data_IF_294973362877
#
_entry.id   IF_294973362877
#
_cell.length_a   1.000
_cell.length_b   1.000
_cell.length_c   1.000
_cell.angle_alpha   90.00
_cell.angle_beta   90.00
_cell.angle_gamma   90.00
#
_symmetry.space_group_name_H-M   'P 1'
#
loop_
_entity.id
_entity.type
_entity.pdbx_description
1 polymer ?
#
# COMPACT_ATOMS: atom_id res chain seq x y z
N UNK A 1 20.53 1.33 0.71
CA UNK A 1 20.18 3.23 1.28
C UNK A 1 18.39 3.37 2.03
N UNK A 2 18.05 2.71 2.31
CA UNK A 2 16.73 2.63 2.46
C UNK A 2 16.27 2.34 3.81
N UNK A 3 16.95 1.06 4.54
CA UNK A 3 16.97 1.25 6.15
C UNK A 3 18.26 1.16 7.33
N UNK A 4 18.43 2.13 7.75
CA UNK A 4 19.80 2.86 8.53
C UNK A 4 19.93 1.47 9.94
N UNK A 5 19.39 0.69 9.95
CA UNK A 5 19.20 -0.74 11.10
C UNK A 5 20.42 -1.60 9.93
N UNK A 6 20.35 -1.79 8.84
CA UNK A 6 21.46 -3.08 8.07
C UNK A 6 22.56 -2.43 7.92
N UNK A 7 22.99 -3.42 8.48
CA UNK A 7 24.76 -3.35 8.78
C UNK A 7 25.29 -3.80 7.08
N UNK A 8 24.76 -5.30 7.22
CA UNK A 8 25.39 -5.97 5.85
C UNK A 8 23.83 -6.35 4.73
N UNK A 9 24.39 -6.22 3.41
CA UNK A 9 23.41 -6.74 2.23
C UNK A 9 23.03 -7.78 2.04
N UNK A 10 23.85 -8.89 2.61
CA UNK A 10 23.51 -9.84 2.49
C UNK A 10 21.98 -10.02 3.74
N UNK A 11 21.47 -9.75 5.22
CA UNK A 11 21.08 -9.38 5.65
C UNK A 11 19.43 -8.93 5.31
N UNK A 12 19.47 -8.25 3.90
CA UNK A 12 18.07 -7.84 3.39
C UNK A 12 18.03 -8.64 2.52
N UNK A 13 18.99 -9.04 2.07
CA UNK A 13 18.44 -10.62 0.78
C UNK A 13 18.05 -11.96 1.49
N UNK A 14 17.83 -11.90 3.02
CA UNK A 14 17.72 -13.13 3.58
C UNK A 14 16.92 -12.63 4.65
N UNK A 15 16.79 -11.76 4.87
CA UNK A 15 15.32 -11.53 6.24
C UNK A 15 14.74 -10.79 5.86
N UNK A 16 14.26 -9.60 4.93
CA UNK A 16 13.59 -8.71 4.60
C UNK A 16 12.42 -9.44 3.78
N UNK A 17 10.97 -9.51 4.27
CA UNK A 17 9.79 -9.92 3.79
C UNK A 17 9.11 -8.78 2.41
N UNK A 18 9.62 -7.85 2.38
CA UNK A 18 9.78 -6.99 1.59
C UNK A 18 10.44 -7.08 0.49
N UNK A 19 11.77 -7.74 -0.05
CA UNK A 19 12.38 -8.32 -0.96
C UNK A 19 11.72 -9.55 -1.13
N UNK A 20 11.37 -10.56 -0.89
CA UNK A 20 10.79 -11.68 -0.85
C UNK A 20 9.70 -11.55 -1.65
N UNK A 21 8.45 -10.44 -1.41
CA UNK A 21 7.36 -10.28 -1.83
C UNK A 21 7.64 -9.61 -3.22
N UNK A 22 8.37 -8.57 -3.33
CA UNK A 22 8.47 -7.91 -4.67
C UNK A 22 9.38 -8.86 -5.71
N UNK A 23 10.27 -9.26 -4.95
CA UNK A 23 10.93 -10.64 -6.00
C UNK A 23 9.89 -11.79 -6.41
N UNK A 24 8.66 -12.28 -5.97
CA UNK A 24 7.87 -13.39 -6.71
C UNK A 24 6.60 -12.32 -7.41
N UNK A 25 6.76 -11.16 -7.11
CA UNK A 25 6.03 -10.10 -7.90
C UNK A 25 6.48 -10.35 -9.03
N UNK A 26 7.71 -9.87 -9.06
CA UNK A 26 8.13 -9.35 -10.73
C UNK A 26 8.52 -10.72 -11.33
N UNK A 27 8.76 -11.54 -11.00
CA UNK A 27 8.44 -13.07 -11.75
C UNK A 27 6.71 -12.98 -12.21
N UNK A 28 6.11 -13.18 -11.06
CA UNK A 28 4.77 -13.36 -11.68
C UNK A 28 4.07 -12.16 -12.15
N UNK A 29 4.55 -10.98 -12.73
CA UNK A 29 4.10 -10.24 -13.40
C UNK A 29 4.83 -10.36 -15.20
N UNK A 30 5.71 -10.75 -14.80
CA UNK A 30 6.33 -11.43 -16.34
C UNK A 30 5.50 -12.30 -17.17
N UNK A 31 4.85 -12.95 -16.25
CA UNK A 31 4.05 -14.13 -16.27
C UNK A 31 2.85 -13.51 -16.90
N UNK A 32 1.88 -12.80 -16.37
CA UNK A 32 0.86 -12.27 -16.45
C UNK A 32 1.09 -11.50 -18.29
N UNK A 33 2.07 -11.13 -18.23
CA UNK A 33 2.53 -10.69 -19.84
C UNK A 33 2.68 -11.81 -20.91
N UNK A 34 2.94 -12.50 -20.46
CA UNK A 34 3.29 -13.83 -21.70
C UNK A 34 1.45 -14.69 -21.11
N UNK A 35 0.72 -14.17 -21.10
CA UNK A 35 -0.73 -14.79 -20.59
C UNK A 35 -0.73 -16.06 -20.10
N UNK A 36 0.33 -16.41 -19.40
CA UNK A 36 -0.48 -17.47 -18.61
C UNK A 36 -0.76 -17.48 -17.30
N UNK A 37 -2.58 -18.39 -17.16
CA UNK A 37 -3.31 -18.22 -16.58
C UNK A 37 -3.39 -18.93 -14.89
N UNK A 38 -3.67 -18.34 -14.05
CA UNK A 38 -4.10 -19.15 -12.74
C UNK A 38 -2.72 -18.71 -11.82
N UNK A 39 -1.08 -19.03 -12.64
CA UNK A 39 0.09 -19.02 -12.20
C UNK A 39 0.42 -17.49 -11.37
N UNK A 40 0.68 -16.81 -12.02
CA UNK A 40 0.62 -15.18 -11.27
C UNK A 40 0.47 -15.01 -9.97
N UNK A 41 -0.99 -15.18 -10.39
CA UNK A 41 -2.23 -15.10 -9.01
C UNK A 41 -1.44 -16.12 -7.56
N UNK A 42 -1.31 -17.53 -8.13
CA UNK A 42 -1.19 -18.53 -6.69
C UNK A 42 0.27 -18.04 -6.50
N UNK A 43 1.50 -17.55 -7.57
CA UNK A 43 2.71 -17.14 -6.58
C UNK A 43 2.53 -15.70 -5.51
N UNK A 44 1.35 -14.94 -6.39
CA UNK A 44 2.08 -13.87 -5.32
C UNK A 44 0.78 -13.85 -3.85
N UNK A 45 -0.29 -15.12 -3.57
CA UNK A 45 -1.08 -15.50 -3.02
C UNK A 45 -0.13 -16.32 -1.77
N UNK A 46 0.65 -17.03 -2.43
CA UNK A 46 2.19 -17.80 -2.08
C UNK A 46 2.70 -16.88 -1.26
N UNK A 47 3.49 -15.82 -1.76
CA UNK A 47 4.44 -14.40 -1.12
C UNK A 47 3.19 -13.48 0.30
N UNK A 48 2.48 -13.58 -0.31
CA UNK A 48 1.17 -12.87 0.82
C UNK A 48 1.56 -13.40 1.62
N UNK A 49 0.74 -14.94 2.09
CA UNK A 49 0.84 -16.15 3.16
C UNK A 49 2.08 -15.81 3.43
N UNK A 50 3.23 -15.90 3.06
CA UNK A 50 4.66 -15.84 3.75
C UNK A 50 5.09 -14.71 4.44
N UNK A 51 4.56 -13.53 4.01
CA UNK A 51 5.15 -11.92 3.81
C UNK A 51 4.00 -11.28 4.70
N UNK A 52 2.67 -11.34 4.38
CA UNK A 52 1.87 -10.54 4.89
C UNK A 52 1.39 -9.47 4.03
N UNK A 53 2.53 -9.48 2.92
CA UNK A 53 2.14 -8.30 1.61
C UNK A 53 1.24 -8.72 0.54
N UNK A 54 0.20 -8.03 0.12
CA UNK A 54 -0.36 -8.16 -0.92
C UNK A 54 -0.04 -7.94 -2.14
N UNK A 55 0.66 -8.19 -3.07
CA UNK A 55 0.65 -7.66 -4.28
C UNK A 55 -0.02 -7.61 -5.55
N UNK A 56 -0.91 -7.70 -6.17
CA UNK A 56 -1.69 -8.29 -7.29
C UNK A 56 -0.39 -8.40 -8.49
N UNK A 57 -0.46 -9.38 -9.21
CA UNK A 57 0.42 -9.71 -10.21
C UNK A 57 0.39 -8.42 -11.81
N UNK A 58 -1.09 -7.92 -11.75
CA UNK A 58 -1.34 -6.98 -12.60
C UNK A 58 -0.78 -5.64 -12.22
N UNK A 59 -0.51 -5.03 -11.01
CA UNK A 59 -0.12 -3.98 -10.76
C UNK A 59 1.57 -3.79 -11.91
N UNK A 60 1.56 -2.33 -11.83
CA UNK A 60 2.73 -1.63 -12.72
C UNK A 60 3.66 -0.97 -11.86
N UNK A 61 4.72 -1.83 -11.62
CA UNK A 61 5.60 -0.89 -10.57
C UNK A 61 7.27 -0.71 -10.67
N UNK A 62 7.15 0.75 -10.99
CA UNK A 62 9.06 0.82 -11.31
C UNK A 62 10.16 0.33 -10.48
N UNK A 63 11.40 1.10 -10.83
CA UNK A 63 12.52 0.39 -10.51
C UNK A 63 12.75 0.53 -9.10
N UNK A 64 13.25 0.10 -8.27
CA UNK A 64 14.01 0.43 -6.90
C UNK A 64 13.00 0.73 -6.17
N UNK A 65 11.99 -0.26 -6.08
CA UNK A 65 10.81 -0.19 -5.23
C UNK A 65 11.23 -0.83 -4.15
N UNK A 66 10.71 -0.02 -2.86
CA UNK A 66 11.37 -0.65 -1.41
C UNK A 66 9.60 -0.55 -0.35
N UNK A 67 9.83 -1.73 0.07
CA UNK A 67 8.77 -1.92 1.15
C UNK A 67 9.53 -2.23 2.53
N UNK A 68 9.00 -1.17 3.90
CA UNK A 68 9.55 -1.50 4.68
C UNK A 68 8.79 -2.26 5.94
N UNK A 69 9.26 -2.94 6.63
CA UNK A 69 7.95 -4.27 7.08
C UNK A 69 7.62 -4.80 6.91
N UNK A 70 6.42 -4.20 6.09
CA UNK A 70 5.66 -4.44 4.58
C UNK A 70 4.34 -5.50 5.42
N UNK A 71 4.17 -5.98 6.39
CA UNK A 71 2.72 -6.38 7.05
C UNK A 71 1.65 -5.86 6.84
N UNK A 72 0.74 -6.22 6.11
CA UNK A 72 -0.63 -5.70 5.78
C UNK A 72 -0.61 -4.45 4.36
N UNK A 73 0.45 -4.66 3.66
CA UNK A 73 0.47 -3.74 2.73
C UNK A 73 -0.55 -4.69 1.50
N UNK A 74 -1.49 -3.84 1.21
CA UNK A 74 -2.31 -4.14 -0.12
C UNK A 74 -1.82 -3.38 -1.71
N UNK A 75 -1.60 -3.87 -2.85
CA UNK A 75 -1.37 -3.26 -3.62
C UNK A 75 -1.90 -3.95 -5.25
N UNK A 76 -3.37 -3.11 -5.36
CA UNK A 76 -4.69 -3.62 -6.43
C UNK A 76 -3.70 -3.81 -7.78
N UNK A 77 -4.47 -4.56 -8.35
CA UNK A 77 -4.18 -4.90 -9.74
C UNK A 77 -3.86 -4.09 -10.64
N UNK A 78 -4.72 -2.68 -10.53
CA UNK A 78 -4.37 -1.60 -11.67
C UNK A 78 -3.80 -0.47 -11.10
N UNK A 79 -2.70 -0.70 -9.96
CA UNK A 79 -2.40 0.19 -9.35
C UNK A 79 -0.84 0.80 -10.59
N UNK A 80 -0.52 1.83 -10.94
CA UNK A 80 0.60 2.14 -11.71
C UNK A 80 1.62 3.25 -10.48
N UNK A 81 2.73 2.18 -10.18
CA UNK A 81 3.86 2.98 -9.57
C UNK A 81 5.11 3.33 -9.93
N UNK A 82 5.40 4.79 -9.94
CA UNK A 82 6.61 5.38 -10.43
C UNK A 82 8.02 4.52 -9.68
N UNK A 83 9.10 4.51 -9.86
CA UNK A 83 10.35 4.62 -9.63
C UNK A 83 10.27 5.34 -8.03
N UNK A 84 11.78 4.78 -7.48
CA UNK A 84 11.91 4.82 -6.27
C UNK A 84 11.00 4.92 -4.98
N UNK A 85 10.26 4.65 -5.20
CA UNK A 85 8.81 4.70 -4.30
C UNK A 85 9.12 4.20 -3.13
N UNK A 86 9.14 4.36 -2.63
CA UNK A 86 9.36 3.64 -0.60
C UNK A 86 7.45 3.68 -0.02
N UNK A 87 7.26 2.50 0.78
CA UNK A 87 6.25 1.94 1.79
C UNK A 87 6.47 1.73 2.58
N UNK A 88 5.71 1.73 3.78
CA UNK A 88 5.76 0.89 5.14
C UNK A 88 4.41 0.30 5.10
N UNK A 89 4.49 -0.35 6.07
CA UNK A 89 3.43 -1.59 6.53
C UNK A 89 2.04 -0.57 6.55
N UNK A 90 1.15 -1.96 6.40
CA UNK A 90 -0.54 -1.71 6.13
C UNK A 90 -0.72 -0.29 5.29
N UNK A 91 -0.07 0.05 4.48
CA UNK A 91 -0.30 0.90 3.47
C UNK A 91 -1.05 -0.27 2.10
N UNK A 92 -2.31 0.76 2.12
CA UNK A 92 -3.31 0.39 1.18
C UNK A 92 -3.39 0.91 -0.45
N UNK A 93 -3.36 0.79 -1.16
CA UNK A 93 -3.47 1.31 -2.66
C UNK A 93 -4.81 0.42 -3.32
N UNK A 94 -6.14 0.71 -2.98
CA UNK A 94 -7.03 0.27 -3.42
C UNK A 94 -7.83 0.58 -4.19
N UNK A 95 -9.27 0.25 -4.57
CA UNK A 95 -10.22 0.80 -5.13
C UNK A 95 -11.10 1.63 -4.32
N UNK A 96 -11.82 2.70 -4.79
CA UNK A 96 -12.80 3.44 -4.08
C UNK A 96 -13.90 3.29 -4.61
N UNK A 97 -14.14 2.96 -5.29
CA UNK A 97 -15.39 2.41 -5.89
C UNK A 97 -15.43 1.19 -7.07
N UNK A 98 -16.36 0.28 -7.77
CA UNK A 98 -16.22 -0.68 -8.63
C UNK A 98 -17.63 0.05 -9.67
N UNK A 99 -16.80 0.33 -11.32
CA UNK A 99 -17.65 0.67 -11.95
C UNK A 99 -18.63 -0.14 -12.14
N UNK A 100 -20.21 -0.14 -12.28
CA UNK A 100 -21.18 -1.13 -13.13
C UNK A 100 -21.61 -0.72 -14.60
N UNK A 101 -22.12 -1.53 -15.84
CA UNK A 101 -22.37 -1.27 -16.71
C UNK A 101 -24.30 -1.17 -16.20
N UNK A 102 -24.72 -0.73 -17.64
CA UNK A 102 -26.83 -0.53 -17.45
C UNK A 102 -27.12 -1.74 -16.65
N UNK A 103 -26.32 -3.07 -16.61
CA UNK A 103 -27.38 -3.55 -16.02
C UNK A 103 -26.83 -4.38 -14.59
N UNK A 104 -25.87 -3.23 -14.03
CA UNK A 104 -25.83 -3.23 -12.89
C UNK A 104 -24.42 -4.86 -12.67
N UNK A 105 -23.98 -4.69 -13.59
CA UNK A 105 -23.00 -6.11 -13.48
C UNK A 105 -21.35 -5.36 -13.62
N UNK A 106 -20.43 -5.73 -12.88
CA UNK A 106 -18.91 -5.28 -12.62
C UNK A 106 -18.40 -5.27 -14.04
N UNK A 107 -18.13 -4.06 -14.35
CA UNK A 107 -17.01 -3.93 -15.63
C UNK A 107 -15.31 -3.87 -14.98
N UNK A 108 -15.12 -5.04 -15.83
CA UNK A 108 -13.67 -5.65 -15.35
C UNK A 108 -12.89 -4.91 -16.32
N UNK A 109 -11.36 -5.00 -15.49
CA UNK A 109 -10.29 -4.48 -16.29
C UNK A 109 -9.94 -2.96 -16.23
N UNK A 110 -11.27 -1.98 -15.51
CA UNK A 110 -11.41 -0.74 -15.83
C UNK A 110 -9.99 -0.26 -14.92
N UNK A 111 -9.17 0.68 -14.81
CA UNK A 111 -8.43 1.59 -13.95
C UNK A 111 -9.37 1.61 -12.53
N UNK A 112 -9.28 1.16 -11.30
CA UNK A 112 -9.57 1.35 -10.32
C UNK A 112 -8.37 1.80 -9.02
N UNK A 113 -7.69 1.72 -9.13
CA UNK A 113 -6.48 1.90 -8.20
C UNK A 113 -5.82 2.59 -8.53
N UNK A 114 -5.15 3.51 -7.61
CA UNK A 114 -4.28 4.84 -7.31
C UNK A 114 -2.71 4.74 -8.40
N UNK A 115 -2.68 5.92 -8.65
CA UNK A 115 -1.31 6.09 -9.68
C UNK A 115 -0.53 6.80 -8.56
N UNK A 116 0.99 6.49 -8.48
CA UNK A 116 2.16 6.78 -7.28
C UNK A 116 2.80 7.32 -8.35
N UNK A 117 3.26 8.21 -8.61
CA UNK A 117 4.70 9.01 -9.23
C UNK A 117 5.64 9.06 -8.53
N UNK A 118 6.75 9.03 -9.36
CA UNK A 118 8.06 8.72 -8.53
C UNK A 118 8.83 9.29 -7.23
N UNK A 119 9.56 8.44 -6.21
CA UNK A 119 9.85 8.96 -5.35
C UNK A 119 9.07 9.64 -4.35
N UNK A 120 8.17 9.10 -4.54
CA UNK A 120 6.85 9.14 -3.54
C UNK A 120 7.44 7.99 -2.20
N UNK A 121 6.97 8.90 -1.05
CA UNK A 121 6.54 8.09 0.23
C UNK A 121 5.42 8.21 0.88
N UNK A 122 5.30 6.69 1.51
CA UNK A 122 4.04 6.71 2.09
C UNK A 122 4.53 5.88 3.23
N UNK A 123 4.05 6.73 4.60
CA UNK A 123 4.00 6.26 6.08
C UNK A 123 3.13 5.10 6.60
N UNK A 124 3.27 4.27 7.71
CA UNK A 124 2.61 3.53 7.70
C UNK A 124 0.88 3.69 7.68
N UNK A 125 0.16 2.56 7.39
CA UNK A 125 -1.21 2.80 7.62
C UNK A 125 -1.86 3.48 6.95
N UNK A 126 -1.39 4.08 5.61
CA UNK A 126 -1.72 5.40 4.78
C UNK A 126 -2.55 4.54 3.88
N UNK A 127 -3.72 5.11 3.49
CA UNK A 127 -5.08 4.43 2.56
C UNK A 127 -5.13 5.36 1.77
N UNK A 128 -5.18 5.08 0.47
CA UNK A 128 -4.69 5.74 -0.77
C UNK A 128 -6.21 5.19 -1.65
N UNK A 129 -6.87 5.17 -1.91
CA UNK A 129 -8.01 4.84 -2.80
C UNK A 129 -8.43 5.63 -4.60
N UNK A 130 -8.69 4.61 -5.79
CA UNK A 130 -9.69 5.36 -6.46
C UNK A 130 -8.29 5.47 -7.76
N UNK A 131 -8.91 4.99 -8.93
CA UNK A 131 -8.84 5.10 -9.97
C UNK A 131 -8.10 6.49 -10.74
N UNK A 132 -8.68 7.42 -10.36
CA UNK A 132 -8.37 9.19 -10.85
C UNK A 132 -7.23 9.43 -9.31
N UNK A 133 -7.27 8.81 -8.16
CA UNK A 133 -6.08 9.49 -7.26
C UNK A 133 -5.16 9.31 -8.19
N UNK A 134 -4.34 10.06 -8.00
CA UNK A 134 -2.67 10.66 -8.26
C UNK A 134 -1.85 11.18 -7.46
N UNK A 135 -0.76 10.21 -6.77
CA UNK A 135 0.17 10.91 -5.66
C UNK A 135 1.30 11.49 -6.41
N UNK A 136 1.23 12.74 -6.78
CA UNK A 136 2.43 13.22 -7.69
C UNK A 136 3.82 12.99 -6.78
N UNK A 137 5.14 13.14 -7.92
CA UNK A 137 6.17 12.93 -7.76
C UNK A 137 6.52 13.66 -6.55
N UNK A 138 7.89 13.23 -5.59
CA UNK A 138 8.43 13.79 -4.63
C UNK A 138 7.64 13.96 -3.37
N UNK A 139 6.51 13.48 -3.28
CA UNK A 139 5.54 13.65 -2.30
C UNK A 139 5.67 13.07 -0.79
N UNK A 140 5.04 13.28 0.15
CA UNK A 140 5.31 12.44 1.01
C UNK A 140 3.73 12.44 1.92
N UNK A 141 3.41 11.01 2.05
CA UNK A 141 1.86 10.88 2.66
C UNK A 141 2.07 10.16 4.22
N UNK A 142 1.83 10.77 5.04
CA UNK A 142 1.90 10.44 6.49
C UNK A 142 1.53 9.59 6.54
N UNK A 143 1.68 8.74 8.26
CA UNK A 143 1.10 7.74 8.76
C UNK A 143 -0.62 7.66 8.72
N UNK A 144 -1.33 6.86 8.57
CA UNK A 144 -2.84 6.81 8.64
C UNK A 144 -3.50 7.90 8.27
N UNK A 145 -2.97 8.11 7.26
CA UNK A 145 -3.74 9.13 6.31
C UNK A 145 -4.83 8.28 5.16
N UNK A 146 -6.18 9.02 5.25
CA UNK A 146 -7.20 8.27 3.96
C UNK A 146 -6.94 9.63 2.55
N UNK A 147 -6.50 9.00 1.60
CA UNK A 147 -6.44 10.14 0.38
C UNK A 147 -7.36 9.34 -0.53
N UNK A 148 -8.50 10.15 -1.38
CA UNK A 148 -9.29 9.83 -2.15
C UNK A 148 -9.15 10.92 -3.23
N UNK A 149 -8.68 11.93 -3.54
CA UNK A 149 -8.18 12.62 -4.18
C UNK A 149 -6.93 13.32 -4.69
N UNK A 150 -6.42 13.36 -5.79
CA UNK A 150 -5.01 13.74 -6.58
C UNK A 150 -4.43 14.67 -5.65
N UNK A 151 -2.72 14.69 -5.07
CA UNK A 151 -2.11 15.25 -4.68
C UNK A 151 -1.05 15.99 -5.36
N UNK A 152 -1.02 16.95 -5.81
CA UNK A 152 0.05 17.75 -6.47
C UNK A 152 1.67 17.07 -5.86
N UNK A 153 2.38 17.17 -7.15
CA UNK A 153 3.71 17.01 -7.15
C UNK A 153 4.71 18.01 -5.63
N UNK A 154 5.46 17.01 -4.79
CA UNK A 154 6.35 18.34 -3.77
C UNK A 154 5.08 18.19 -2.72
N UNK A 155 4.79 17.47 -2.55
CA UNK A 155 3.50 17.99 -1.24
C UNK A 155 3.72 16.92 -0.23
N UNK A 156 3.49 17.57 1.22
CA UNK A 156 3.37 17.23 2.49
C UNK A 156 2.39 16.41 2.86
N UNK A 157 1.30 15.10 2.86
CA UNK A 157 -0.24 15.11 3.50
C UNK A 157 0.29 14.40 4.69
N UNK A 158 -0.42 15.29 5.87
CA UNK A 158 -0.10 14.66 7.34
C UNK A 158 -1.75 14.91 7.71
N UNK A 159 -1.91 14.11 8.84
CA UNK A 159 -3.24 14.45 9.55
C UNK A 159 -2.63 15.66 11.22
N UNK A 160 -3.74 16.13 10.81
CA UNK A 160 -3.90 17.56 12.10
C UNK A 160 -3.34 16.40 13.23
N UNK A 161 -2.76 17.14 14.13
CA UNK A 161 -2.41 16.47 15.79
C UNK A 161 -3.29 16.12 16.34
N UNK A 162 -3.82 15.08 16.39
CA UNK A 162 -5.16 14.67 17.23
C UNK A 162 -4.77 15.01 18.97
N UNK A 163 -6.04 15.78 19.42
CA UNK A 163 -5.87 16.62 20.70
C UNK A 163 -5.75 15.54 21.66
N UNK A 164 -5.05 15.13 22.38
CA UNK A 164 -5.02 13.81 23.97
C UNK A 164 -5.84 14.04 24.75
N UNK A 165 -7.08 13.63 25.38
CA UNK A 165 -7.55 13.71 26.34
C UNK A 165 -7.14 12.86 27.11
N UNK A 166 -5.98 13.12 28.19
CA UNK A 166 -5.17 12.41 29.36
C UNK A 166 -6.21 12.62 30.46
N UNK A 167 -6.86 11.34 31.06
CA UNK A 167 -7.27 11.25 32.30
C UNK A 167 -6.74 10.92 33.42
N UNK A 168 -6.66 11.19 34.57
CA UNK A 168 -6.12 10.36 36.07
C UNK A 168 -6.71 9.40 36.13
N UNK A 169 -5.85 8.45 36.82
CA UNK A 169 -6.92 6.75 37.43
C UNK A 169 -8.10 6.90 37.92
N UNK A 170 -8.28 8.50 38.69
CA UNK A 170 -8.78 8.32 39.80
C UNK A 170 -9.92 9.19 39.28
N UNK A 171 -10.13 9.39 37.89
CA UNK A 171 -11.23 9.86 37.19
C UNK A 171 -12.35 8.82 36.28
N UNK A 172 -11.73 7.59 36.62
CA UNK A 172 -12.23 6.06 35.81
C UNK A 172 -13.46 5.86 36.84
N UNK A 173 -13.53 6.22 37.87
CA UNK A 173 -14.30 5.60 39.10
C UNK A 173 -15.70 5.99 39.14
N UNK A 174 -16.17 6.72 37.80
CA UNK A 174 -17.60 6.56 37.57
C UNK A 174 -18.47 5.94 36.34
N UNK A 175 -18.61 5.00 36.58
CA UNK A 175 -19.49 4.00 35.90
C UNK A 175 -20.26 5.13 34.71
N UNK A 176 -19.57 5.79 33.77
CA UNK A 176 -20.52 5.84 32.37
C UNK A 176 -21.35 5.18 31.82
N UNK A 177 -22.41 4.49 32.36
CA UNK A 177 -22.95 3.86 31.32
C UNK A 177 -23.12 4.24 29.40
N UNK A 178 -22.16 4.16 28.86
CA UNK A 178 -22.13 4.50 27.58
C UNK A 178 -20.98 3.80 26.76
N UNK A 179 -20.25 2.52 27.28
CA UNK A 179 -19.78 1.84 26.45
C UNK A 179 -20.19 1.21 24.94
N UNK A 180 -20.42 2.36 23.72
CA UNK A 180 -20.85 2.17 22.33
C UNK A 180 -19.74 1.28 21.37
N UNK A 181 -19.24 0.47 21.32
CA UNK A 181 -17.95 -0.38 20.28
C UNK A 181 -19.03 -0.22 19.27
#
# INVERSE_FOLDING_TARGET
DGDPSVTNRDEIIFCFPGLEAVTIYRIAHELVHFGVPFIPRMMTEWAHKQTGIDIHPGAKIGEYFFIDHGTGVVIGETCDIGDRVKIYQGVTLGALSFATDAEGQLIRGAKRHPTIEDRVVIYANATILGGRTIVGHDSVIGSSVWVTSTVAPHSTVVLEKPKLKIRNATDILVPEDNYQI
#
